data_IF_213327129394
#
_entry.id   IF_213327129394
#
_cell.length_a   1.000
_cell.length_b   1.000
_cell.length_c   1.000
_cell.angle_alpha   90.00
_cell.angle_beta   90.00
_cell.angle_gamma   90.00
#
_symmetry.space_group_name_H-M   'P 1'
#
loop_
_entity.id
_entity.type
_entity.pdbx_description
1 polymer ?
#
# COMPACT_ATOMS: atom_id res chain seq x y z
N UNK A 1 5.83 -14.01 4.38
CA UNK A 1 6.21 -12.58 3.76
C UNK A 1 7.77 -12.00 3.86
N UNK A 2 8.50 -12.78 4.68
CA UNK A 2 10.08 -12.95 4.85
C UNK A 2 10.60 -13.33 3.14
N UNK A 3 11.38 -12.73 2.61
CA UNK A 3 12.13 -13.02 1.18
C UNK A 3 10.75 -12.49 0.04
N UNK A 4 9.59 -12.14 0.73
CA UNK A 4 8.62 -11.25 -0.95
C UNK A 4 9.26 -10.05 -0.99
N UNK A 5 9.56 -9.38 -0.03
CA UNK A 5 9.80 -7.76 -0.48
C UNK A 5 11.20 -7.35 -0.35
N UNK A 6 11.24 -7.04 -1.39
CA UNK A 6 12.60 -6.26 -1.91
C UNK A 6 12.68 -4.96 -1.61
N UNK A 7 14.30 -4.39 -0.63
CA UNK A 7 14.19 -3.05 -0.02
C UNK A 7 14.20 -2.08 -1.05
N UNK A 8 13.58 -0.97 -1.39
CA UNK A 8 12.84 0.21 -2.23
C UNK A 8 14.66 0.93 -2.61
N UNK A 9 14.91 1.13 -3.48
CA UNK A 9 16.37 1.62 -4.49
C UNK A 9 16.26 3.01 -4.06
N UNK A 10 17.75 3.46 -3.91
CA UNK A 10 17.99 5.13 -4.27
C UNK A 10 16.93 5.56 -5.63
N UNK A 11 16.12 6.77 -4.98
CA UNK A 11 15.09 7.10 -5.69
C UNK A 11 13.40 6.93 -5.75
N UNK A 12 13.33 6.03 -4.35
CA UNK A 12 11.85 5.32 -4.22
C UNK A 12 11.47 6.74 -4.25
N UNK A 13 9.97 6.32 -4.30
CA UNK A 13 9.08 8.13 -4.59
C UNK A 13 8.31 8.77 -3.67
N UNK A 14 8.74 7.57 -2.18
CA UNK A 14 8.59 7.87 -0.64
C UNK A 14 9.72 8.51 -0.18
N UNK A 15 10.92 8.84 -0.74
CA UNK A 15 11.87 8.97 0.37
C UNK A 15 11.71 10.52 0.84
N UNK A 16 11.45 10.44 2.29
CA UNK A 16 11.72 11.64 2.75
C UNK A 16 9.85 12.24 3.38
N UNK A 17 9.05 10.88 2.83
CA UNK A 17 7.81 11.13 3.36
C UNK A 17 7.58 10.77 4.94
N UNK A 18 6.61 11.43 5.67
CA UNK A 18 6.12 10.86 6.84
C UNK A 18 4.65 10.35 6.58
N UNK A 19 4.61 9.31 7.65
CA UNK A 19 2.93 8.56 7.09
C UNK A 19 2.82 8.40 8.65
N UNK A 20 1.02 8.38 8.81
CA UNK A 20 0.30 8.27 10.23
C UNK A 20 -0.62 7.02 9.75
N UNK A 21 -1.30 6.87 11.24
CA UNK A 21 -2.07 5.70 11.15
C UNK A 21 -3.54 6.10 11.02
N UNK A 22 -3.58 7.08 10.74
CA UNK A 22 -5.17 7.94 10.41
C UNK A 22 -5.27 9.09 10.86
N UNK A 23 -6.35 9.72 10.24
CA UNK A 23 -6.75 10.89 10.05
C UNK A 23 -6.81 11.76 11.43
N UNK A 24 -6.12 12.47 11.53
CA UNK A 24 -5.85 13.42 12.73
C UNK A 24 -5.13 13.12 13.67
N UNK A 25 -4.53 11.95 13.16
CA UNK A 25 -3.11 11.37 14.10
C UNK A 25 -2.47 12.16 14.09
N UNK A 26 -1.43 12.39 14.50
CA UNK A 26 0.35 12.95 14.92
C UNK A 26 0.88 12.21 15.22
N UNK A 27 0.74 10.77 15.25
CA UNK A 27 1.52 9.49 15.60
C UNK A 27 2.09 8.57 14.30
N UNK A 28 3.89 9.01 13.88
CA UNK A 28 4.34 9.11 13.00
C UNK A 28 4.77 7.60 12.99
N UNK A 29 4.71 7.05 12.19
CA UNK A 29 5.09 5.71 11.91
C UNK A 29 6.15 5.74 10.98
N UNK A 30 7.37 4.54 11.98
CA UNK A 30 8.19 3.95 11.48
C UNK A 30 8.08 2.79 10.29
N UNK A 31 8.36 3.44 8.87
CA UNK A 31 8.04 2.71 7.79
C UNK A 31 9.36 2.40 6.91
N UNK A 32 9.55 1.04 6.31
CA UNK A 32 10.92 0.61 6.03
C UNK A 32 9.82 0.78 4.27
N UNK A 33 10.86 1.21 3.51
CA UNK A 33 10.35 1.54 1.80
C UNK A 33 10.87 0.40 1.28
N UNK A 34 10.12 -0.07 0.18
CA UNK A 34 10.13 -1.26 -0.40
C UNK A 34 9.94 -1.24 -1.62
N UNK A 35 10.29 -1.63 -2.90
CA UNK A 35 10.03 -1.91 -4.03
C UNK A 35 8.56 -2.33 -4.71
N UNK A 36 7.87 -1.16 -5.18
CA UNK A 36 6.28 -1.60 -4.96
C UNK A 36 5.96 -2.67 -6.42
N UNK A 37 6.72 -3.85 -6.22
CA UNK A 37 6.74 -5.09 -7.02
C UNK A 37 5.56 -6.27 -6.64
N UNK A 38 5.27 -6.40 -5.08
CA UNK A 38 4.89 -7.10 -4.64
C UNK A 38 3.30 -6.90 -4.17
N UNK A 39 2.49 -7.71 -5.37
CA UNK A 39 0.79 -7.74 -4.88
C UNK A 39 0.08 -8.13 -4.08
N UNK A 40 -0.65 -7.94 -3.18
CA UNK A 40 -1.20 -7.88 -2.55
C UNK A 40 -2.54 -8.04 -2.18
N UNK A 41 -3.62 -8.84 -1.78
CA UNK A 41 -4.65 -8.93 -1.86
C UNK A 41 -5.23 -8.79 -0.62
N UNK A 42 -5.90 -7.62 -0.37
CA UNK A 42 -6.91 -6.59 0.62
C UNK A 42 -8.65 -6.86 1.03
N UNK A 43 -8.97 -6.83 1.95
CA UNK A 43 -10.35 -6.81 1.97
C UNK A 43 -10.53 -5.16 2.56
N UNK A 44 -11.62 -4.44 1.86
CA UNK A 44 -12.03 -3.39 1.82
C UNK A 44 -13.46 -3.48 2.38
N UNK A 45 -13.94 -2.12 3.02
CA UNK A 45 -15.24 -1.99 3.45
C UNK A 45 -16.05 -1.01 1.85
N UNK A 46 -16.74 -1.58 1.39
CA UNK A 46 -17.01 -0.43 0.45
C UNK A 46 -17.40 1.21 0.72
N UNK A 47 -17.67 1.28 2.13
CA UNK A 47 -17.26 2.85 1.86
C UNK A 47 -16.26 3.86 1.34
N UNK A 48 -17.12 4.67 0.06
CA UNK A 48 -16.22 5.24 0.13
C UNK A 48 -16.55 6.88 0.63
N UNK A 49 -15.14 7.80 0.20
CA UNK A 49 -15.66 9.15 0.36
C UNK A 49 -15.73 9.95 -0.80
N UNK A 50 -16.41 11.70 -0.91
CA UNK A 50 -16.84 11.95 -1.64
C UNK A 50 -15.65 12.25 -3.19
N UNK A 51 -14.68 11.76 -2.61
CA UNK A 51 -13.53 11.88 -3.40
C UNK A 51 -13.09 10.38 -3.69
N UNK A 52 -13.83 9.34 -3.48
CA UNK A 52 -13.22 7.48 -4.01
C UNK A 52 -12.62 7.14 -3.39
N UNK A 53 -11.76 7.82 -1.69
CA UNK A 53 -11.01 7.19 -0.78
C UNK A 53 -11.53 6.16 -0.29
N UNK A 54 -11.48 5.09 0.06
CA UNK A 54 -11.63 4.01 1.19
C UNK A 54 -11.94 4.96 2.41
N UNK A 55 -12.99 5.13 3.32
CA UNK A 55 -12.71 5.04 4.93
C UNK A 55 -12.45 4.48 5.65
N UNK A 56 -12.09 3.11 5.42
CA UNK A 56 -12.26 2.01 6.36
C UNK A 56 -10.56 1.54 6.13
N UNK A 57 -9.76 0.87 7.17
CA UNK A 57 -8.45 0.35 7.18
C UNK A 57 -8.66 -0.87 6.06
N UNK A 58 -7.91 -1.26 5.25
CA UNK A 58 -7.50 -2.09 4.16
C UNK A 58 -6.95 -3.60 5.17
N UNK A 59 -7.42 -4.10 5.10
CA UNK A 59 -7.06 -5.76 6.01
C UNK A 59 -6.65 -6.60 4.97
N UNK A 60 -5.21 -6.84 5.14
CA UNK A 60 -4.17 -7.82 4.59
C UNK A 60 -4.52 -9.22 4.61
N UNK A 61 -5.34 -9.80 3.15
CA UNK A 61 -5.58 -11.08 3.16
C UNK A 61 -3.98 -12.20 2.76
N UNK A 62 -3.66 -11.97 1.50
CA UNK A 62 -2.55 -13.23 0.88
C UNK A 62 -1.41 -11.94 0.12
N UNK A 63 -0.45 -12.66 0.32
CA UNK A 63 0.37 -12.38 -1.08
C UNK A 63 -0.15 -13.18 -2.41
N UNK A 64 0.42 -12.46 -3.55
CA UNK A 64 0.19 -12.76 -4.78
C UNK A 64 1.69 -12.47 -6.09
N UNK A 65 2.44 -13.37 -5.37
CA UNK A 65 3.45 -13.45 -5.88
C UNK A 65 3.44 -13.74 -7.58
N UNK A 66 2.46 -14.46 -8.28
CA UNK A 66 1.67 -15.02 -9.26
C UNK A 66 1.17 -13.79 -10.04
N UNK A 67 1.17 -12.58 -9.60
CA UNK A 67 0.59 -11.23 -10.55
C UNK A 67 1.43 -10.24 -10.35
N UNK A 68 1.55 -9.60 -11.00
CA UNK A 68 2.89 -8.33 -11.80
C UNK A 68 1.82 -6.89 -11.37
N UNK A 69 2.41 -5.47 -10.91
CA UNK A 69 1.38 -4.86 -10.60
C UNK A 69 0.69 -4.20 -11.97
N UNK A 70 1.44 -4.89 -13.12
CA UNK A 70 0.86 -4.34 -14.84
C UNK A 70 -0.07 -5.01 -15.01
N UNK A 71 -0.50 -6.45 -14.45
CA UNK A 71 -1.40 -7.12 -14.19
C UNK A 71 -3.00 -6.48 -14.02
N UNK A 72 -3.01 -5.44 -13.35
CA UNK A 72 -4.15 -4.39 -13.26
C UNK A 72 -4.47 -3.95 -14.58
N UNK A 73 -5.36 -4.23 -15.08
CA UNK A 73 -6.08 -3.42 -15.92
C UNK A 73 -6.34 -1.93 -15.19
N UNK A 74 -5.97 -0.76 -15.44
CA UNK A 74 -6.28 0.56 -15.24
C UNK A 74 -7.77 0.81 -15.31
N UNK A 75 -8.37 0.73 -14.38
CA UNK A 75 -9.69 1.14 -14.44
C UNK A 75 -9.95 2.81 -15.02
N UNK A 76 -10.38 2.66 -15.79
CA UNK A 76 -11.00 4.05 -16.49
C UNK A 76 -12.25 4.61 -15.67
#
# INVERSE_FOLDING_TARGET
MAGLLAAGRRGHPWTGWSFSAGWGSQEKLNVTLVEPELVVEVGVDVARDASGRWRHPARWHRARPDLSPADRRATG
#
